data_IF_578503386659
#
_entry.id   IF_578503386659
#
_cell.length_a   1.000
_cell.length_b   1.000
_cell.length_c   1.000
_cell.angle_alpha   90.00
_cell.angle_beta   90.00
_cell.angle_gamma   90.00
#
_symmetry.space_group_name_H-M   'P 1'
#
loop_
_entity.id
_entity.type
_entity.pdbx_description
1 polymer ?
#
# COMPACT_ATOMS: atom_id res chain seq x y z
N UNK A 1 -41.23 18.64 8.46
CA UNK A 1 -40.85 17.29 9.33
C UNK A 1 -40.74 18.02 10.95
N UNK A 2 -41.53 17.32 12.08
CA UNK A 2 -41.37 17.83 13.25
C UNK A 2 -40.05 17.10 13.92
N UNK A 3 -39.13 17.91 13.92
CA UNK A 3 -37.58 17.45 15.00
C UNK A 3 -37.97 16.73 16.05
N UNK A 4 -38.01 15.53 16.83
CA UNK A 4 -37.90 15.52 17.56
C UNK A 4 -37.03 15.97 18.86
N UNK A 5 -37.44 16.42 20.06
CA UNK A 5 -36.64 17.18 20.61
C UNK A 5 -35.20 16.23 21.23
N UNK A 6 -34.10 16.98 21.19
CA UNK A 6 -32.62 16.19 21.10
C UNK A 6 -32.73 16.03 22.34
N UNK A 7 -31.99 15.16 23.00
CA UNK A 7 -31.57 13.74 24.30
C UNK A 7 -31.33 15.07 25.29
N UNK A 8 -31.92 15.39 26.79
CA UNK A 8 -31.38 15.70 27.62
C UNK A 8 -29.86 15.79 27.97
N UNK A 9 -29.04 16.36 28.85
CA UNK A 9 -27.77 16.50 28.62
C UNK A 9 -27.18 15.59 29.25
N UNK A 10 -28.16 15.19 30.98
CA UNK A 10 -28.03 13.89 31.39
C UNK A 10 -28.81 12.41 30.58
N UNK A 11 -29.12 12.74 30.24
CA UNK A 11 -29.66 11.37 28.99
C UNK A 11 -28.71 11.22 27.97
N UNK A 12 -27.81 12.30 26.98
CA UNK A 12 -26.98 11.72 26.72
C UNK A 12 -25.96 11.57 27.37
N UNK A 13 -25.12 12.22 28.30
CA UNK A 13 -24.29 11.35 29.25
C UNK A 13 -24.37 9.92 29.33
N UNK A 14 -25.55 9.74 30.24
CA UNK A 14 -25.83 8.09 30.25
C UNK A 14 -25.89 6.86 28.91
N UNK A 15 -26.00 7.37 27.88
CA UNK A 15 -26.12 7.39 26.44
C UNK A 15 -24.30 6.63 26.20
N UNK A 16 -23.92 8.07 26.00
CA UNK A 16 -22.39 7.81 25.56
C UNK A 16 -21.78 7.40 26.24
N UNK A 17 -22.40 7.00 27.57
CA UNK A 17 -21.05 6.45 28.54
C UNK A 17 -21.12 4.55 28.69
N UNK A 18 -22.43 3.81 27.80
CA UNK A 18 -22.74 2.65 27.54
C UNK A 18 -22.50 2.46 25.91
N UNK A 19 -22.27 3.38 25.39
CA UNK A 19 -21.98 2.69 23.74
C UNK A 19 -20.78 2.83 23.65
N UNK A 20 -20.61 1.13 22.89
CA UNK A 20 -18.78 0.91 22.39
C UNK A 20 -18.53 2.28 21.91
N UNK A 21 -16.71 2.22 21.70
CA UNK A 21 -15.90 3.50 21.70
C UNK A 21 -16.36 3.59 19.81
N UNK A 22 -16.20 2.67 18.94
CA UNK A 22 -15.72 2.63 17.86
C UNK A 22 -17.11 3.01 16.95
N UNK A 23 -18.40 2.90 17.62
CA UNK A 23 -19.66 3.94 17.81
C UNK A 23 -19.54 5.04 18.15
N UNK A 24 -18.97 5.43 19.27
CA UNK A 24 -18.66 6.82 19.43
C UNK A 24 -17.70 7.48 18.35
N UNK A 25 -16.73 6.85 18.25
CA UNK A 25 -16.03 7.91 17.16
C UNK A 25 -16.45 8.21 15.85
N UNK A 26 -17.76 7.15 15.68
CA UNK A 26 -18.39 7.36 14.04
C UNK A 26 -19.71 8.49 14.26
N UNK A 27 -19.98 8.80 15.75
CA UNK A 27 -20.90 9.99 16.22
C UNK A 27 -20.26 11.10 16.34
N UNK A 28 -19.14 10.80 16.61
CA UNK A 28 -18.43 12.52 17.06
C UNK A 28 -17.43 13.02 15.71
N UNK A 29 -17.25 12.27 14.93
CA UNK A 29 -16.88 12.87 13.44
C UNK A 29 -18.27 13.36 12.86
N UNK A 30 -19.16 12.52 12.93
CA UNK A 30 -20.58 13.03 11.78
C UNK A 30 -21.55 13.98 12.57
N UNK A 31 -21.46 13.97 13.86
CA UNK A 31 -22.72 14.64 14.71
C UNK A 31 -21.55 15.99 15.95
N UNK A 32 -21.62 17.26 14.79
CA UNK A 32 -21.13 18.45 15.91
C UNK A 32 -21.41 18.27 16.77
N UNK A 33 -22.95 18.33 17.75
CA UNK A 33 -23.81 18.82 18.49
C UNK A 33 -23.55 18.14 19.69
N UNK A 34 -23.29 16.74 19.41
CA UNK A 34 -22.69 15.79 21.03
C UNK A 34 -21.19 15.95 20.74
N UNK A 35 -20.47 16.98 20.46
CA UNK A 35 -18.87 16.68 20.94
C UNK A 35 -17.99 17.24 21.97
N UNK A 36 -18.65 18.18 22.81
CA UNK A 36 -18.80 18.32 24.24
C UNK A 36 -19.18 17.59 25.51
N UNK A 37 -20.27 17.22 25.22
CA UNK A 37 -20.46 15.74 26.00
C UNK A 37 -19.77 14.86 25.77
N UNK A 38 -19.06 14.31 24.82
CA UNK A 38 -18.56 13.19 24.58
C UNK A 38 -17.35 13.42 25.07
N UNK A 39 -16.40 14.54 24.57
CA UNK A 39 -15.39 15.33 25.36
C UNK A 39 -15.16 14.50 27.55
N UNK A 40 -16.74 14.57 28.05
CA UNK A 40 -16.50 14.53 29.17
C UNK A 40 -17.09 13.44 29.60
N UNK A 41 -17.25 12.74 28.81
CA UNK A 41 -17.59 11.28 29.13
C UNK A 41 -16.77 10.45 28.79
N UNK A 42 -16.47 9.37 30.09
CA UNK A 42 -15.26 8.70 29.86
C UNK A 42 -15.68 7.57 28.71
N UNK A 43 -14.14 7.00 28.30
CA UNK A 43 -14.53 6.38 27.50
C UNK A 43 -14.33 5.32 27.67
N UNK A 44 -15.33 4.05 27.01
CA UNK A 44 -14.93 2.33 27.75
C UNK A 44 -14.12 1.29 26.67
N UNK A 45 -12.91 1.37 26.78
CA UNK A 45 -12.25 0.45 26.13
C UNK A 45 -11.96 -1.33 26.75
N UNK A 46 -12.08 -1.92 26.03
CA UNK A 46 -12.13 -3.67 26.76
C UNK A 46 -10.89 -3.64 26.21
N UNK A 47 -10.08 -3.52 24.93
CA UNK A 47 -8.77 -4.14 24.55
C UNK A 47 -8.40 -3.03 24.04
N UNK A 48 -6.73 -2.32 24.40
CA UNK A 48 -6.44 -1.34 23.82
C UNK A 48 -4.88 -2.01 22.81
N UNK A 49 -4.58 -1.79 21.99
CA UNK A 49 -3.37 -1.93 20.79
C UNK A 49 -2.66 -1.08 20.14
N UNK A 50 -1.79 -0.37 20.53
CA UNK A 50 -0.85 0.20 19.48
C UNK A 50 0.59 -0.27 18.40
N UNK A 51 0.60 0.25 17.95
CA UNK A 51 1.84 0.12 17.00
C UNK A 51 2.36 1.85 16.31
N UNK A 52 3.15 1.85 15.74
CA UNK A 52 3.70 3.07 15.31
C UNK A 52 2.56 3.72 14.33
N UNK A 53 2.19 3.02 12.72
CA UNK A 53 1.06 3.09 12.21
C UNK A 53 -0.34 2.82 12.35
N UNK A 54 -0.73 1.99 13.40
CA UNK A 54 -1.63 1.48 13.65
C UNK A 54 -2.39 1.59 15.28
N UNK A 55 -3.91 1.26 15.04
CA UNK A 55 -4.27 1.09 16.61
C UNK A 55 -5.17 -0.05 16.84
N UNK A 56 -5.45 -0.58 17.40
CA UNK A 56 -6.31 -1.49 17.88
C UNK A 56 -7.32 -1.05 19.22
N UNK A 57 -8.42 -1.47 18.99
CA UNK A 57 -9.80 -0.64 20.14
C UNK A 57 -11.22 -2.26 20.01
N UNK A 58 -10.67 -2.88 20.81
CA UNK A 58 -11.63 -4.06 21.30
C UNK A 58 -11.34 -4.52 19.70
N UNK A 59 -12.34 -5.28 18.93
CA UNK A 59 -12.16 -5.73 17.61
C UNK A 59 -11.88 -5.14 16.34
N UNK A 60 -11.75 -3.58 16.32
CA UNK A 60 -11.64 -2.65 14.94
C UNK A 60 -10.32 -2.20 15.19
N UNK A 61 -9.67 -2.55 14.06
CA UNK A 61 -8.07 -2.21 13.42
C UNK A 61 -8.27 -0.62 13.04
N UNK A 62 -7.45 0.29 13.55
CA UNK A 62 -7.11 1.11 12.74
C UNK A 62 -5.79 1.89 11.88
N UNK A 63 -5.54 1.86 10.72
CA UNK A 63 -4.39 1.88 10.30
C UNK A 63 -4.38 3.19 9.22
N UNK A 64 -3.20 3.84 9.39
CA UNK A 64 -2.94 5.06 8.73
C UNK A 64 -2.04 4.77 7.81
N UNK A 65 -1.80 5.03 6.24
CA UNK A 65 -0.65 4.84 5.56
C UNK A 65 -0.63 6.02 4.36
N UNK A 66 0.63 5.94 3.33
CA UNK A 66 0.62 6.96 2.34
C UNK A 66 -0.58 5.88 1.21
N UNK A 67 -1.36 6.78 0.74
CA UNK A 67 -1.51 6.05 -0.61
C UNK A 67 -0.89 7.14 -1.71
N UNK A 68 -0.63 6.13 -3.02
CA UNK A 68 0.23 6.92 -3.97
C UNK A 68 -0.96 6.87 -4.91
N UNK A 69 -1.89 7.87 -5.43
CA UNK A 69 -3.06 7.48 -6.73
C UNK A 69 -2.11 8.13 -7.89
N UNK A 70 -1.65 7.07 -8.70
CA UNK A 70 -0.80 7.01 -10.04
C UNK A 70 -1.82 7.66 -11.20
N UNK A 71 -1.17 7.67 -12.34
CA UNK A 71 -2.70 7.45 -13.62
C UNK A 71 -3.44 6.09 -13.79
N UNK A 72 -4.61 6.52 -14.33
CA UNK A 72 -4.87 4.66 -14.80
C UNK A 72 -3.56 4.33 -15.40
N UNK A 73 -3.40 2.75 -15.27
CA UNK A 73 -2.88 1.83 -16.02
C UNK A 73 -1.12 2.38 -15.55
N UNK A 74 -0.55 2.81 -14.88
CA UNK A 74 0.80 3.33 -14.49
C UNK A 74 1.15 2.97 -13.42
N UNK A 75 0.07 3.05 -12.17
CA UNK A 75 0.33 1.86 -11.08
C UNK A 75 1.55 0.98 -10.92
N UNK A 76 2.72 1.03 -10.29
CA UNK A 76 3.72 0.05 -10.06
C UNK A 76 2.97 -1.40 -9.62
N UNK A 77 3.25 -2.49 -9.99
CA UNK A 77 2.55 -3.72 -9.08
C UNK A 77 2.89 -3.38 -8.15
N UNK A 78 4.25 -3.01 -7.40
CA UNK A 78 4.10 -3.18 -5.76
C UNK A 78 3.84 -2.10 -5.07
N UNK A 79 3.76 -1.40 -5.89
CA UNK A 79 2.78 -0.12 -5.43
C UNK A 79 1.10 -0.47 -4.89
N UNK A 80 0.84 -1.15 -6.02
CA UNK A 80 -0.44 -1.84 -6.17
C UNK A 80 -0.73 -2.39 -4.85
N UNK A 81 -0.07 -3.33 -4.72
CA UNK A 81 0.23 -4.12 -3.57
C UNK A 81 0.07 -3.37 -2.39
N UNK A 82 0.68 -2.33 -2.50
CA UNK A 82 1.05 -1.51 -0.63
C UNK A 82 0.34 -0.41 -0.39
N UNK A 83 -0.41 -0.24 -1.49
CA UNK A 83 -2.20 0.71 -1.63
C UNK A 83 -3.13 -0.23 -1.23
N UNK A 84 -3.29 -1.44 -1.69
CA UNK A 84 -4.23 -2.35 -1.57
C UNK A 84 -3.87 -2.63 0.22
N UNK A 85 -2.60 -3.09 0.99
CA UNK A 85 -2.20 -3.28 2.08
C UNK A 85 -2.53 -2.11 3.22
N UNK A 86 -3.01 -1.10 2.92
CA UNK A 86 -3.33 0.02 3.33
C UNK A 86 -2.02 1.60 3.47
N UNK A 87 -1.25 1.17 2.86
CA UNK A 87 -0.53 2.10 2.06
C UNK A 87 0.79 1.86 2.83
N UNK A 88 1.81 3.25 2.17
CA UNK A 88 3.38 3.45 2.71
C UNK A 88 3.20 3.63 3.95
N UNK A 89 3.83 2.83 5.16
CA UNK A 89 3.93 3.56 6.55
C UNK A 89 4.39 4.81 6.83
N UNK A 90 5.66 4.99 6.12
CA UNK A 90 6.44 6.17 5.69
C UNK A 90 5.86 6.96 5.25
N UNK A 91 6.13 8.47 5.71
CA UNK A 91 5.82 9.35 5.02
C UNK A 91 7.01 9.88 3.74
N UNK A 92 7.06 11.08 3.23
CA UNK A 92 7.58 11.03 1.71
C UNK A 92 8.29 12.55 2.22
N UNK A 93 9.34 12.71 1.22
CA UNK A 93 9.58 14.47 0.87
C UNK A 93 9.22 14.36 -0.52
N UNK A 94 9.03 16.00 -0.97
CA UNK A 94 8.89 16.21 -2.29
C UNK A 94 9.00 15.36 -3.26
N UNK A 95 10.05 14.60 -3.14
CA UNK A 95 10.50 14.22 -4.36
C UNK A 95 10.05 12.45 -4.15
N UNK A 96 10.16 12.13 -3.39
CA UNK A 96 9.00 10.68 -2.77
C UNK A 96 10.04 9.92 -2.23
N UNK A 97 11.60 10.13 -1.71
CA UNK A 97 12.17 9.25 -0.20
C UNK A 97 11.30 9.37 0.94
N UNK A 98 11.47 8.26 1.93
CA UNK A 98 11.03 8.52 2.88
C UNK A 98 11.40 9.48 3.83
N UNK A 99 10.62 10.47 4.27
CA UNK A 99 11.21 11.07 5.49
C UNK A 99 11.12 10.69 7.00
N UNK A 100 12.11 10.40 7.23
CA UNK A 100 12.00 10.57 9.06
C UNK A 100 12.41 11.25 9.80
N UNK A 101 11.94 13.00 8.98
CA UNK A 101 12.02 14.03 10.30
C UNK A 101 11.19 14.51 10.99
N UNK A 102 10.27 13.92 11.08
CA UNK A 102 8.77 13.98 12.06
C UNK A 102 8.86 12.01 12.94
N UNK A 103 9.76 11.57 12.57
CA UNK A 103 9.61 10.20 13.63
C UNK A 103 10.08 10.74 14.95
N UNK A 104 9.37 10.10 15.86
CA UNK A 104 9.95 10.44 17.07
C UNK A 104 9.99 11.92 17.68
N UNK A 105 9.23 12.67 17.02
CA UNK A 105 9.24 13.69 17.45
C UNK A 105 7.50 13.99 17.94
N UNK A 106 7.84 14.37 19.52
CA UNK A 106 6.80 14.37 20.14
C UNK A 106 5.96 16.03 19.90
N UNK A 107 5.16 16.21 19.87
CA UNK A 107 4.42 17.09 20.04
C UNK A 107 3.76 17.51 21.05
N UNK A 108 3.46 18.47 21.72
CA UNK A 108 2.29 18.93 22.82
C UNK A 108 1.03 18.66 22.81
N UNK A 109 0.59 17.60 23.63
CA UNK A 109 -0.78 16.84 23.90
C UNK A 109 -0.56 15.59 23.51
N UNK A 110 0.72 14.95 22.99
CA UNK A 110 1.18 13.41 22.40
C UNK A 110 1.33 12.62 23.76
N UNK A 111 0.81 11.29 23.71
CA UNK A 111 1.31 10.23 24.33
C UNK A 111 2.22 9.39 23.89
N UNK A 112 3.17 9.41 24.60
CA UNK A 112 4.48 8.73 24.18
C UNK A 112 4.24 7.00 24.68
N UNK A 113 3.91 6.43 23.29
CA UNK A 113 3.59 4.52 23.35
C UNK A 113 4.11 3.94 22.61
N UNK A 114 5.89 4.56 22.30
CA UNK A 114 6.85 3.87 21.69
C UNK A 114 7.35 2.45 23.01
N UNK A 115 7.42 1.60 21.93
CA UNK A 115 8.64 0.38 22.65
C UNK A 115 10.25 1.16 22.20
N UNK A 116 10.74 0.91 23.08
CA UNK A 116 12.15 1.32 22.74
C UNK A 116 13.01 0.12 22.53
N UNK A 117 12.12 -1.00 22.66
CA UNK A 117 12.71 -2.34 22.20
C UNK A 117 12.64 -3.04 20.67
N UNK A 118 11.96 -1.79 19.78
CA UNK A 118 11.73 -2.68 18.29
C UNK A 118 12.44 -1.46 17.70
N UNK A 119 13.35 -0.46 17.82
CA UNK A 119 13.74 0.27 16.93
C UNK A 119 15.18 0.23 16.02
N UNK A 120 14.87 -1.20 15.42
CA UNK A 120 15.99 -1.61 14.74
C UNK A 120 15.01 -2.37 14.08
N UNK A 121 15.14 -2.13 12.68
CA UNK A 121 15.18 -2.77 11.13
C UNK A 121 14.70 -2.05 10.25
N UNK A 122 15.40 -1.51 9.60
CA UNK A 122 15.24 -0.29 8.26
C UNK A 122 16.88 -0.96 7.55
N UNK A 123 16.21 -1.71 6.12
CA UNK A 123 17.38 -2.07 5.35
C UNK A 123 18.31 -0.67 5.10
N UNK A 124 19.75 -0.66 4.56
CA UNK A 124 20.54 0.06 4.00
C UNK A 124 19.54 0.78 2.47
N UNK A 125 19.84 1.50 1.80
CA UNK A 125 19.28 2.67 0.81
C UNK A 125 20.06 1.81 -0.06
N UNK A 126 19.04 1.54 -1.42
CA UNK A 126 19.51 0.92 -2.30
C UNK A 126 20.18 1.81 -3.27
N UNK A 127 21.86 1.53 -3.42
CA UNK A 127 22.48 2.52 -4.21
C UNK A 127 21.33 2.87 -5.46
N UNK A 128 21.48 3.85 -6.35
CA UNK A 128 20.68 4.32 -7.27
C UNK A 128 21.36 3.68 -8.19
N UNK A 129 22.94 3.55 -8.23
CA UNK A 129 23.63 2.80 -9.87
C UNK A 129 23.40 0.93 -9.86
N UNK A 130 23.09 0.37 -8.78
CA UNK A 130 22.72 -0.89 -8.33
C UNK A 130 21.12 -1.28 -8.98
N UNK A 131 20.79 -0.37 -9.02
CA UNK A 131 19.05 -0.78 -9.63
C UNK A 131 19.12 0.47 -10.57
N UNK A 132 19.51 1.17 -11.29
CA UNK A 132 20.24 1.19 -13.09
C UNK A 132 21.14 0.15 -13.62
N UNK A 133 21.75 -0.41 -13.10
CA UNK A 133 22.40 -1.62 -13.58
C UNK A 133 21.28 -3.00 -13.57
N UNK A 134 20.29 -2.79 -12.60
CA UNK A 134 19.19 -4.36 -12.36
C UNK A 134 17.92 -3.32 -13.57
N UNK A 135 17.55 -2.28 -13.65
CA UNK A 135 17.08 -1.86 -14.40
C UNK A 135 17.48 -2.38 -16.45
N UNK A 136 18.71 -1.97 -16.12
CA UNK A 136 19.29 -2.14 -17.94
C UNK A 136 19.75 -3.99 -17.88
N UNK A 137 20.22 -4.84 -17.12
CA UNK A 137 19.44 -6.35 -17.30
C UNK A 137 18.25 -6.61 -17.46
N UNK A 138 17.24 -6.13 -16.55
CA UNK A 138 16.06 -6.61 -16.80
C UNK A 138 15.45 -6.06 -18.38
N UNK A 139 15.70 -5.19 -18.96
CA UNK A 139 15.49 -4.60 -20.17
C UNK A 139 16.05 -5.66 -21.21
N UNK A 140 17.35 -6.08 -20.90
CA UNK A 140 17.85 -6.85 -21.78
C UNK A 140 17.06 -8.53 -21.85
N UNK A 141 16.62 -8.86 -20.46
CA UNK A 141 15.44 -9.65 -20.57
C UNK A 141 14.73 -9.88 -21.37
N UNK A 142 13.42 -8.85 -21.12
CA UNK A 142 11.99 -8.02 -22.25
C UNK A 142 12.54 -7.98 -23.42
N UNK A 143 13.80 -7.86 -23.99
CA UNK A 143 14.43 -7.52 -25.34
C UNK A 143 14.45 -9.02 -25.86
N UNK A 144 15.12 -10.07 -24.98
CA UNK A 144 15.42 -11.27 -25.20
C UNK A 144 13.85 -12.04 -25.76
N UNK A 145 12.73 -11.62 -24.82
CA UNK A 145 11.65 -12.19 -24.89
C UNK A 145 10.61 -11.90 -26.16
N UNK A 146 10.93 -10.22 -26.55
CA UNK A 146 10.33 -10.20 -27.43
C UNK A 146 10.69 -10.52 -29.13
N UNK A 147 11.91 -10.75 -28.69
CA UNK A 147 12.44 -11.02 -29.95
C UNK A 147 12.49 -12.52 -30.33
N UNK A 148 11.65 -12.87 -30.07
CA UNK A 148 10.61 -14.11 -30.15
C UNK A 148 9.49 -13.94 -31.50
N UNK A 149 8.67 -12.74 -31.56
CA UNK A 149 8.26 -12.04 -32.32
C UNK A 149 6.78 -11.53 -31.60
N UNK A 150 5.68 -11.14 -32.54
CA UNK A 150 4.42 -10.66 -31.10
C UNK A 150 3.90 -11.62 -30.47
N UNK A 151 3.77 -11.27 -28.93
CA UNK A 151 3.18 -11.53 -28.31
C UNK A 151 1.69 -11.82 -28.32
N UNK A 152 1.02 -13.10 -28.45
CA UNK A 152 -0.31 -13.25 -28.35
C UNK A 152 -1.21 -12.63 -27.47
N UNK A 153 -2.37 -11.71 -27.05
CA UNK A 153 -2.88 -11.17 -26.47
C UNK A 153 -3.92 -11.84 -25.60
N UNK A 154 -4.52 -12.90 -26.38
CA UNK A 154 -5.67 -13.80 -25.56
C UNK A 154 -4.62 -15.31 -25.97
N UNK A 155 -4.66 -15.88 -24.88
CA UNK A 155 -4.75 -17.48 -24.73
C UNK A 155 -5.87 -18.44 -24.05
N UNK A 156 -6.06 -19.49 -24.83
CA UNK A 156 -6.97 -20.53 -24.27
C UNK A 156 -6.91 -20.69 -23.08
N UNK A 157 -7.73 -20.51 -22.51
CA UNK A 157 -7.43 -20.44 -20.38
C UNK A 157 -7.73 -22.26 -19.94
N UNK A 158 -7.32 -23.01 -20.95
CA UNK A 158 -7.90 -24.50 -20.74
C UNK A 158 -6.64 -25.43 -19.81
N UNK A 159 -5.62 -24.35 -19.05
CA UNK A 159 -4.26 -25.30 -18.51
C UNK A 159 -4.53 -25.42 -17.00
N UNK A 160 -4.81 -26.96 -17.11
CA UNK A 160 -4.52 -27.81 -15.97
C UNK A 160 -2.82 -28.16 -16.18
N UNK A 161 -1.94 -27.28 -16.06
CA UNK A 161 -0.77 -27.65 -16.12
C UNK A 161 0.11 -27.11 -14.16
N UNK A 162 1.18 -28.43 -14.45
CA UNK A 162 2.05 -28.21 -13.43
C UNK A 162 2.78 -26.78 -12.63
N UNK A 163 2.18 -26.25 -12.11
CA UNK A 163 3.00 -24.92 -11.81
C UNK A 163 4.50 -25.13 -11.66
N UNK A 164 5.20 -26.21 -11.19
CA UNK A 164 6.59 -25.86 -11.06
C UNK A 164 6.97 -26.06 -12.57
N UNK A 165 6.84 -26.67 -13.07
CA UNK A 165 7.28 -26.46 -14.98
C UNK A 165 7.26 -25.37 -15.37
N UNK A 166 6.04 -24.99 -15.22
CA UNK A 166 5.53 -23.60 -16.11
C UNK A 166 6.50 -22.55 -15.26
N UNK A 167 6.73 -22.76 -14.02
CA UNK A 167 7.88 -21.97 -13.06
C UNK A 167 8.98 -21.83 -13.81
N UNK A 168 10.02 -22.78 -13.96
CA UNK A 168 10.67 -23.82 -14.66
C UNK A 168 10.93 -23.07 -16.06
N UNK A 169 10.35 -23.28 -16.82
CA UNK A 169 10.10 -22.36 -18.29
C UNK A 169 9.93 -21.48 -18.17
N UNK A 170 9.37 -20.65 -17.83
CA UNK A 170 9.18 -18.94 -17.64
C UNK A 170 10.60 -18.25 -17.19
N UNK A 171 11.59 -19.47 -16.23
CA UNK A 171 13.23 -18.90 -15.65
C UNK A 171 13.92 -19.08 -16.47
N UNK A 172 13.74 -20.51 -17.50
CA UNK A 172 14.53 -20.24 -18.35
C UNK A 172 14.74 -19.25 -19.41
N UNK A 173 13.14 -19.43 -20.18
CA UNK A 173 12.97 -17.48 -20.96
C UNK A 173 13.22 -16.78 -20.16
N UNK A 174 13.42 -16.13 -19.13
CA UNK A 174 13.85 -14.82 -18.14
C UNK A 174 15.42 -15.15 -18.50
N UNK A 175 16.00 -15.99 -18.24
CA UNK A 175 16.88 -16.25 -18.06
C UNK A 175 17.94 -16.18 -19.44
N UNK A 176 16.89 -16.21 -20.63
CA UNK A 176 18.11 -16.78 -21.64
C UNK A 176 18.94 -18.02 -22.11
N UNK A 177 17.85 -19.06 -21.11
CA UNK A 177 19.38 -20.49 -21.49
C UNK A 177 18.74 -20.91 -22.43
N UNK A 178 17.19 -20.68 -22.80
CA UNK A 178 16.53 -21.56 -23.82
C UNK A 178 17.03 -21.55 -25.01
N UNK A 179 17.29 -22.89 -25.69
CA UNK A 179 18.42 -23.03 -26.89
C UNK A 179 16.95 -22.74 -28.02
N UNK A 180 17.22 -22.47 -29.23
CA UNK A 180 16.62 -21.53 -30.21
C UNK A 180 15.85 -22.86 -31.24
N UNK A 181 16.69 -24.24 -30.68
CA UNK A 181 16.45 -25.62 -31.56
C UNK A 181 15.02 -26.39 -30.78
N UNK A 182 14.93 -26.11 -29.35
CA UNK A 182 13.97 -27.19 -29.00
C UNK A 182 12.44 -26.41 -29.41
N UNK A 183 11.86 -27.49 -29.85
CA UNK A 183 10.48 -27.71 -30.78
C UNK A 183 9.39 -27.00 -29.95
N UNK A 184 9.21 -25.82 -30.06
CA UNK A 184 8.24 -24.91 -29.32
C UNK A 184 7.21 -25.59 -29.04
N UNK A 185 6.86 -25.92 -27.52
CA UNK A 185 5.84 -26.47 -26.92
C UNK A 185 4.29 -25.76 -27.44
N UNK A 186 3.40 -26.31 -27.25
CA UNK A 186 2.05 -25.55 -27.25
C UNK A 186 2.09 -24.24 -26.44
N UNK A 187 2.33 -25.49 -24.88
CA UNK A 187 2.80 -23.74 -23.58
C UNK A 187 3.70 -23.15 -23.78
N UNK A 188 4.21 -23.16 -24.88
CA UNK A 188 5.48 -21.77 -25.21
C UNK A 188 4.70 -20.63 -25.27
N UNK A 189 3.94 -20.01 -25.69
CA UNK A 189 3.26 -18.94 -25.98
C UNK A 189 2.60 -18.21 -24.73
N UNK A 190 1.84 -19.05 -23.80
CA UNK A 190 1.73 -19.24 -22.50
C UNK A 190 2.36 -18.48 -21.42
N UNK A 191 3.81 -19.53 -21.52
CA UNK A 191 4.76 -19.18 -20.52
C UNK A 191 5.90 -18.00 -20.94
N UNK A 192 5.92 -17.58 -22.51
CA UNK A 192 6.30 -16.09 -23.14
C UNK A 192 5.49 -15.16 -22.42
N UNK A 193 4.03 -15.31 -22.75
CA UNK A 193 3.58 -13.52 -22.04
C UNK A 193 3.67 -13.84 -20.80
N UNK A 194 3.11 -14.56 -19.70
CA UNK A 194 3.80 -14.55 -18.23
C UNK A 194 5.18 -14.33 -18.15
N UNK A 195 6.31 -14.97 -18.49
CA UNK A 195 7.54 -13.71 -18.68
C UNK A 195 7.89 -12.70 -19.00
N UNK A 196 7.20 -12.43 -20.09
CA UNK A 196 6.87 -10.85 -20.39
C UNK A 196 6.43 -9.94 -19.56
N UNK A 197 5.18 -10.14 -18.96
CA UNK A 197 4.69 -9.97 -18.26
C UNK A 197 5.11 -9.10 -16.46
N UNK A 198 5.65 -10.25 -16.32
CA UNK A 198 6.69 -10.58 -14.99
C UNK A 198 7.74 -9.26 -14.99
N UNK A 199 8.40 -9.66 -15.83
CA UNK A 199 9.57 -8.49 -16.53
C UNK A 199 9.42 -7.50 -16.73
N UNK A 200 7.85 -6.85 -17.40
CA UNK A 200 7.39 -5.30 -17.66
C UNK A 200 6.83 -4.98 -15.84
N UNK A 201 6.31 -5.92 -15.40
CA UNK A 201 6.18 -6.03 -14.05
C UNK A 201 7.36 -5.04 -13.38
N UNK A 202 8.75 -6.08 -13.18
CA UNK A 202 9.69 -5.81 -12.69
C UNK A 202 10.07 -4.88 -13.17
N UNK A 203 10.35 -4.38 -14.46
CA UNK A 203 10.71 -3.07 -14.76
C UNK A 203 9.87 -1.50 -14.31
N UNK A 204 9.03 -2.02 -13.78
CA UNK A 204 7.64 -0.42 -13.72
C UNK A 204 8.06 -0.49 -11.98
N UNK A 205 7.92 -1.80 -11.12
CA UNK A 205 9.10 -1.71 -9.91
C UNK A 205 10.19 -0.50 -9.46
N UNK A 206 11.12 -1.58 -10.33
CA UNK A 206 12.51 -0.58 -10.08
C UNK A 206 12.53 0.57 -10.65
N UNK A 207 11.96 1.27 -11.82
CA UNK A 207 11.55 2.44 -12.19
C UNK A 207 10.70 3.22 -10.98
N UNK A 208 9.54 2.65 -10.40
CA UNK A 208 9.26 3.24 -8.85
C UNK A 208 10.13 3.88 -7.90
N UNK A 209 11.21 2.61 -7.84
CA UNK A 209 11.95 2.85 -6.85
C UNK A 209 13.50 3.83 -7.43
N UNK A 210 13.77 4.46 -8.85
CA UNK A 210 14.30 5.31 -9.33
C UNK A 210 13.72 6.68 -9.39
N UNK A 211 12.62 6.55 -9.41
CA UNK A 211 11.35 7.78 -9.63
C UNK A 211 12.14 9.00 -8.48
N UNK A 212 12.41 8.42 -7.26
CA UNK A 212 12.43 9.71 -6.51
C UNK A 212 13.98 9.88 -6.83
N UNK A 213 15.21 9.76 -7.15
CA UNK A 213 16.71 10.05 -8.07
C UNK A 213 16.32 10.92 -9.02
N UNK A 214 15.37 10.63 -10.13
CA UNK A 214 15.08 11.14 -10.75
C UNK A 214 14.68 12.68 -10.43
N UNK A 215 13.40 12.61 -9.47
CA UNK A 215 12.47 13.71 -9.25
C UNK A 215 13.52 14.60 -8.68
N UNK A 216 14.51 14.30 -7.50
CA UNK A 216 15.40 15.14 -7.27
C UNK A 216 16.45 15.53 -8.01
N UNK A 217 17.64 14.81 -9.06
CA UNK A 217 18.10 15.31 -9.79
C UNK A 217 17.76 15.75 -10.84
N UNK A 218 16.47 16.02 -11.48
CA UNK A 218 16.07 16.64 -12.56
C UNK A 218 14.92 17.73 -12.08
N UNK A 219 14.76 18.02 -11.15
CA UNK A 219 13.93 19.10 -10.51
C UNK A 219 12.59 18.60 -10.95
N UNK A 220 11.65 17.94 -11.58
CA UNK A 220 10.77 17.07 -11.84
C UNK A 220 9.82 16.65 -10.66
N UNK A 221 8.75 16.56 -10.94
CA UNK A 221 7.61 16.09 -9.75
C UNK A 221 7.30 14.85 -9.77
N UNK A 222 7.23 14.06 -8.45
CA UNK A 222 6.58 12.70 -8.84
C UNK A 222 5.38 12.28 -9.61
N UNK A 223 5.70 11.48 -10.37
CA UNK A 223 4.04 11.19 -11.04
C UNK A 223 2.68 10.46 -10.52
N UNK A 224 2.71 11.14 -9.31
CA UNK A 224 1.54 10.25 -8.30
C UNK A 224 1.59 11.46 -7.42
N UNK A 225 -0.12 11.53 -6.89
CA UNK A 225 -0.39 12.17 -5.92
C UNK A 225 -0.13 11.34 -4.49
N UNK A 226 -0.23 11.81 -3.59
CA UNK A 226 -0.22 11.41 -2.12
C UNK A 226 -1.81 11.77 -1.41
N UNK A 227 -1.78 10.55 -0.89
CA UNK A 227 -3.07 10.86 -0.01
C UNK A 227 -3.01 10.10 1.42
N UNK A 228 -3.71 10.61 2.13
CA UNK A 228 -3.35 9.75 3.76
C UNK A 228 -4.29 9.12 3.38
N UNK A 229 -4.09 7.61 4.20
CA UNK A 229 -5.43 6.13 3.67
C UNK A 229 -5.78 6.28 5.16
N UNK A 230 -6.74 6.19 5.83
CA UNK A 230 -7.35 5.76 6.84
C UNK A 230 -8.13 4.24 7.00
N UNK A 231 -7.44 3.17 7.36
CA UNK A 231 -8.03 2.12 7.01
C UNK A 231 -8.79 1.30 8.08
N UNK A 232 -9.97 1.23 8.45
CA UNK A 232 -10.60 0.90 9.81
C UNK A 232 -11.07 -0.63 9.35
N UNK A 233 -10.71 -1.93 10.07
CA UNK A 233 -11.13 -2.73 9.41
C UNK A 233 -11.64 -3.40 10.62
N UNK A 234 -12.67 -4.19 10.49
CA UNK A 234 -13.36 -5.31 11.91
C UNK A 234 -13.65 -6.38 11.19
N UNK A 235 -14.33 -7.43 11.95
CA UNK A 235 -14.23 -8.64 11.99
C UNK A 235 -15.46 -9.42 10.78
N UNK A 236 -15.97 -7.78 10.13
CA UNK A 236 -17.15 -8.16 9.05
C UNK A 236 -16.85 -6.77 8.13
N UNK A 237 -16.07 -6.11 7.77
CA UNK A 237 -16.56 -4.91 7.59
C UNK A 237 -14.76 -4.25 7.33
N UNK A 238 -14.55 -3.92 5.96
CA UNK A 238 -13.38 -2.72 5.87
C UNK A 238 -13.83 -1.58 5.11
N UNK A 239 -13.65 -0.56 5.55
CA UNK A 239 -14.03 1.06 5.52
C UNK A 239 -12.41 1.83 4.87
N UNK A 240 -12.79 2.68 4.32
CA UNK A 240 -11.23 3.65 3.57
C UNK A 240 -12.12 4.91 3.36
N UNK A 241 -11.12 5.65 4.09
CA UNK A 241 -11.09 7.01 3.46
C UNK A 241 -9.93 7.54 2.94
N UNK A 242 -9.89 8.65 2.30
CA UNK A 242 -8.44 9.09 1.93
C UNK A 242 -8.59 10.69 2.16
N UNK A 243 -7.52 11.15 2.12
CA UNK A 243 -7.17 12.85 2.65
C UNK A 243 -6.36 13.21 1.81
N UNK A 244 -6.17 14.06 0.67
CA UNK A 244 -5.25 14.43 0.30
C UNK A 244 -4.06 15.29 0.82
N UNK A 245 -2.70 14.82 0.89
CA UNK A 245 -2.13 15.64 1.80
C UNK A 245 -0.95 15.88 0.45
N UNK A 246 -0.31 17.00 1.12
CA UNK A 246 0.25 18.20 0.07
C UNK A 246 2.08 18.36 0.71
#
# INVERSE_FOLDING_TARGET
MNRFPPLSYESLKSVLGQMDANTRFRLFSRIPSIRITDKVVPLRIQTFSAHNYKFKINNTEYEVGIYKKYPPGMTPPKVQEVNNAGGLIDDLDQHGFVDDSGRNVLTPGDVDLRDLGLLVLFGGPYQQQDLEKKLEKTRRKIEFVESFGPIPEVLEDDMDHDDFELRRLVQEIRDGTLKPTTKRPKEFEGTRKMAHDKLSGKIKNIMAKLQPFYSRRDGVPVPYESFIQLTVSSRRQEHIERVQYS
#
